data_IF_093800076718
#
_entry.id   IF_093800076718
#
_cell.length_a   1.000
_cell.length_b   1.000
_cell.length_c   1.000
_cell.angle_alpha   90.00
_cell.angle_beta   90.00
_cell.angle_gamma   90.00
#
_symmetry.space_group_name_H-M   'P 1'
#
loop_
_entity.id
_entity.type
_entity.pdbx_description
1 polymer ?
#
# COMPACT_ATOMS: atom_id res chain seq x y z
N UNK A 1 -89.31 -175.65 -74.83
CA UNK A 1 -88.05 -174.22 -75.45
C UNK A 1 -87.30 -174.11 -74.50
N UNK A 2 -86.72 -174.70 -73.76
CA UNK A 2 -85.97 -174.72 -72.30
C UNK A 2 -84.42 -175.12 -72.63
N UNK A 3 -83.85 -175.01 -73.69
CA UNK A 3 -82.68 -175.60 -73.69
C UNK A 3 -81.72 -174.80 -74.69
N UNK A 4 -81.99 -173.81 -74.53
CA UNK A 4 -81.13 -172.62 -75.52
C UNK A 4 -81.11 -171.15 -74.61
N UNK A 5 -81.54 -171.16 -73.60
CA UNK A 5 -81.31 -169.43 -72.82
C UNK A 5 -80.54 -169.75 -71.65
N UNK A 6 -80.15 -171.22 -71.29
CA UNK A 6 -79.15 -171.51 -70.07
C UNK A 6 -77.86 -171.68 -70.49
N UNK A 7 -76.94 -172.22 -71.51
CA UNK A 7 -75.86 -171.78 -71.78
C UNK A 7 -75.72 -169.94 -72.22
N UNK A 8 -76.36 -168.82 -72.59
CA UNK A 8 -75.95 -167.91 -73.08
C UNK A 8 -75.67 -167.26 -71.41
N UNK A 9 -76.39 -167.33 -70.24
CA UNK A 9 -76.46 -166.92 -69.25
C UNK A 9 -75.28 -166.94 -68.72
N UNK A 10 -74.85 -168.30 -68.43
CA UNK A 10 -73.48 -169.46 -67.89
C UNK A 10 -72.60 -168.08 -68.49
N UNK A 11 -72.09 -167.75 -70.26
CA UNK A 11 -71.27 -167.32 -70.70
C UNK A 11 -70.92 -165.57 -70.39
N UNK A 12 -72.32 -164.73 -69.86
CA UNK A 12 -72.35 -163.66 -69.72
C UNK A 12 -71.95 -163.40 -67.98
N UNK A 13 -72.34 -164.24 -67.23
CA UNK A 13 -71.68 -164.30 -65.75
C UNK A 13 -70.54 -164.74 -65.57
N UNK A 14 -69.46 -165.53 -66.25
CA UNK A 14 -68.54 -165.76 -66.86
C UNK A 14 -67.55 -164.83 -66.79
N UNK A 15 -67.93 -163.59 -67.86
CA UNK A 15 -67.68 -162.60 -68.38
C UNK A 15 -67.89 -161.55 -67.19
N UNK A 16 -68.33 -161.29 -66.19
CA UNK A 16 -68.80 -160.66 -65.44
C UNK A 16 -67.71 -160.64 -63.76
N UNK A 17 -67.81 -162.49 -63.98
CA UNK A 17 -66.94 -162.46 -63.00
C UNK A 17 -65.37 -162.07 -63.32
N UNK A 18 -65.49 -162.66 -64.31
CA UNK A 18 -63.72 -162.35 -64.87
C UNK A 18 -63.51 -160.55 -65.16
N UNK A 19 -64.09 -159.61 -65.65
CA UNK A 19 -64.16 -158.10 -65.26
C UNK A 19 -64.02 -157.37 -63.46
N UNK A 20 -64.70 -158.59 -62.68
CA UNK A 20 -64.73 -158.03 -61.31
C UNK A 20 -63.24 -158.25 -60.39
N UNK A 21 -62.76 -159.63 -60.79
CA UNK A 21 -61.62 -160.34 -60.52
C UNK A 21 -60.76 -159.05 -61.00
N UNK A 22 -60.57 -158.82 -62.55
CA UNK A 22 -59.68 -158.10 -62.76
C UNK A 22 -59.86 -156.67 -62.16
N UNK A 23 -60.79 -156.16 -61.69
CA UNK A 23 -61.46 -154.79 -61.12
C UNK A 23 -60.35 -154.60 -59.74
N UNK A 24 -60.62 -155.72 -58.89
CA UNK A 24 -60.26 -155.95 -57.34
C UNK A 24 -58.59 -156.08 -57.76
N UNK A 25 -58.23 -157.05 -58.92
CA UNK A 25 -56.56 -157.38 -58.81
C UNK A 25 -55.80 -155.59 -59.11
N UNK A 26 -56.71 -154.71 -59.80
CA UNK A 26 -56.52 -153.45 -60.31
C UNK A 26 -56.35 -152.60 -59.06
N UNK A 27 -57.61 -152.90 -58.10
CA UNK A 27 -57.63 -152.10 -57.07
C UNK A 27 -56.59 -151.90 -56.03
N UNK A 28 -56.34 -153.73 -55.85
CA UNK A 28 -55.16 -153.98 -54.83
C UNK A 28 -53.79 -153.61 -55.75
N UNK A 29 -53.72 -154.30 -56.26
CA UNK A 29 -52.14 -153.29 -57.08
C UNK A 29 -52.12 -151.86 -56.93
N UNK A 30 -52.93 -150.66 -57.34
CA UNK A 30 -53.60 -149.43 -57.38
C UNK A 30 -53.19 -149.27 -55.87
N UNK A 31 -53.39 -149.80 -54.82
CA UNK A 31 -53.52 -149.78 -53.39
C UNK A 31 -51.66 -150.03 -52.76
N UNK A 32 -51.53 -151.18 -53.50
CA UNK A 32 -49.71 -151.19 -53.16
C UNK A 32 -48.88 -150.04 -53.54
N UNK A 33 -49.30 -149.68 -54.61
CA UNK A 33 -48.58 -148.64 -55.67
C UNK A 33 -48.34 -147.16 -55.12
N UNK A 34 -49.91 -146.98 -54.08
CA UNK A 34 -49.63 -145.81 -53.60
C UNK A 34 -49.35 -146.00 -51.87
N UNK A 35 -49.38 -147.17 -51.49
CA UNK A 35 -48.45 -147.48 -50.10
C UNK A 35 -47.60 -147.54 -50.69
N UNK A 36 -46.38 -147.70 -51.59
CA UNK A 36 -44.99 -148.08 -51.98
C UNK A 36 -44.82 -146.33 -52.30
N UNK A 37 -45.56 -145.53 -53.31
CA UNK A 37 -45.32 -144.50 -53.35
C UNK A 37 -45.27 -143.34 -52.10
N UNK A 38 -46.47 -143.59 -50.95
CA UNK A 38 -45.95 -143.29 -50.27
C UNK A 38 -45.08 -143.09 -48.79
N UNK A 39 -44.70 -144.89 -48.96
CA UNK A 39 -43.45 -144.98 -47.94
C UNK A 39 -41.79 -144.80 -48.40
N UNK A 40 -41.75 -144.92 -49.96
CA UNK A 40 -40.59 -144.82 -50.82
C UNK A 40 -40.73 -143.63 -51.11
N UNK A 41 -41.41 -142.60 -51.49
CA UNK A 41 -41.19 -141.07 -52.25
C UNK A 41 -41.52 -140.29 -51.60
N UNK A 42 -43.09 -140.47 -50.87
CA UNK A 42 -43.75 -139.03 -50.14
C UNK A 42 -43.18 -139.11 -48.68
N UNK A 43 -43.11 -139.92 -47.91
CA UNK A 43 -42.87 -140.28 -46.34
C UNK A 43 -41.07 -139.54 -46.18
N UNK A 44 -40.45 -140.02 -47.19
CA UNK A 44 -38.76 -139.44 -46.88
C UNK A 44 -38.97 -137.97 -47.72
N UNK A 45 -39.74 -138.14 -48.34
CA UNK A 45 -39.82 -136.97 -49.36
C UNK A 45 -40.39 -135.34 -48.31
N UNK A 46 -41.38 -135.81 -47.15
CA UNK A 46 -42.00 -135.03 -46.70
C UNK A 46 -41.12 -134.55 -45.18
N UNK A 47 -40.06 -135.99 -44.64
CA UNK A 47 -38.85 -135.66 -43.88
C UNK A 47 -38.21 -135.34 -44.02
N UNK A 48 -37.80 -134.94 -45.43
CA UNK A 48 -36.72 -134.17 -45.74
C UNK A 48 -36.50 -132.78 -46.20
N UNK A 49 -38.22 -132.72 -46.81
CA UNK A 49 -38.92 -130.94 -46.41
C UNK A 49 -38.67 -131.05 -44.82
N UNK A 50 -38.96 -131.32 -43.64
CA UNK A 50 -39.41 -131.26 -42.14
C UNK A 50 -37.67 -130.58 -41.83
N UNK A 51 -36.63 -131.73 -41.97
CA UNK A 51 -35.43 -131.42 -41.98
C UNK A 51 -34.85 -130.46 -42.62
N UNK A 52 -35.14 -129.74 -43.60
CA UNK A 52 -34.73 -128.89 -44.31
C UNK A 52 -35.74 -127.72 -44.06
N UNK A 53 -36.68 -127.24 -43.18
CA UNK A 53 -37.19 -126.46 -42.45
C UNK A 53 -37.00 -125.94 -40.94
N UNK A 54 -36.41 -127.43 -40.67
CA UNK A 54 -36.18 -127.53 -39.48
C UNK A 54 -34.40 -126.75 -39.32
N UNK A 55 -33.85 -126.96 -40.61
CA UNK A 55 -32.38 -126.18 -40.53
C UNK A 55 -32.27 -124.61 -41.37
N UNK A 56 -33.23 -124.33 -41.56
CA UNK A 56 -33.81 -122.91 -41.95
C UNK A 56 -34.73 -122.18 -41.01
N UNK A 57 -35.24 -122.62 -40.40
CA UNK A 57 -35.31 -122.42 -39.00
C UNK A 57 -33.85 -121.59 -37.85
N UNK A 58 -33.66 -122.98 -37.84
CA UNK A 58 -31.84 -122.90 -36.50
C UNK A 58 -31.06 -122.18 -37.57
N UNK A 59 -31.10 -121.87 -38.91
CA UNK A 59 -30.29 -121.02 -39.25
C UNK A 59 -30.83 -119.01 -39.35
N UNK A 60 -32.43 -119.23 -39.28
CA UNK A 60 -33.24 -117.90 -38.95
C UNK A 60 -32.37 -117.63 -37.81
N UNK A 61 -32.60 -118.35 -36.40
CA UNK A 61 -32.37 -118.21 -35.64
C UNK A 61 -31.30 -117.96 -34.97
N UNK A 62 -30.01 -118.65 -35.36
CA UNK A 62 -28.09 -118.48 -35.46
C UNK A 62 -27.98 -117.00 -35.83
N UNK A 63 -28.98 -116.90 -37.22
CA UNK A 63 -28.44 -115.63 -37.84
C UNK A 63 -29.38 -114.10 -37.16
N UNK A 64 -30.32 -114.14 -36.47
CA UNK A 64 -30.68 -113.43 -35.81
C UNK A 64 -30.02 -113.68 -34.46
N UNK A 65 -29.29 -114.30 -33.18
CA UNK A 65 -28.66 -113.75 -32.54
C UNK A 65 -27.62 -113.51 -32.49
N UNK A 66 -26.73 -113.85 -34.05
CA UNK A 66 -25.56 -113.12 -34.42
C UNK A 66 -26.02 -111.73 -34.77
N UNK A 67 -26.75 -111.59 -35.41
CA UNK A 67 -27.37 -110.06 -35.56
C UNK A 67 -27.28 -108.87 -34.19
N UNK A 68 -27.81 -109.97 -33.55
CA UNK A 68 -28.22 -109.24 -31.79
C UNK A 68 -27.17 -108.49 -31.44
N UNK A 69 -26.22 -110.13 -31.17
CA UNK A 69 -25.09 -110.10 -30.71
C UNK A 69 -23.81 -108.79 -31.20
N UNK A 70 -24.12 -108.40 -32.61
CA UNK A 70 -23.51 -107.69 -33.58
C UNK A 70 -23.98 -106.07 -33.16
N UNK A 71 -25.21 -106.13 -33.17
CA UNK A 71 -25.50 -104.88 -33.03
C UNK A 71 -25.33 -104.16 -31.74
N UNK A 72 -25.72 -105.13 -30.58
CA UNK A 72 -25.49 -104.86 -28.94
C UNK A 72 -23.76 -104.28 -29.36
N UNK A 73 -22.82 -105.12 -29.88
CA UNK A 73 -21.41 -104.65 -29.74
C UNK A 73 -21.35 -103.60 -30.58
N UNK A 74 -21.52 -103.07 -31.73
CA UNK A 74 -21.76 -101.73 -31.99
C UNK A 74 -22.06 -100.94 -31.07
N UNK A 75 -23.28 -101.08 -30.69
CA UNK A 75 -23.50 -100.13 -29.39
C UNK A 75 -23.03 -99.97 -28.66
N UNK A 76 -22.20 -100.46 -27.93
CA UNK A 76 -21.14 -100.40 -27.13
C UNK A 76 -20.16 -100.17 -27.60
N UNK A 77 -19.54 -100.30 -28.22
CA UNK A 77 -18.41 -99.08 -29.11
C UNK A 77 -18.72 -98.22 -29.16
N UNK A 78 -19.68 -97.60 -30.03
CA UNK A 78 -20.54 -96.40 -30.14
C UNK A 78 -20.71 -95.55 -28.45
N UNK A 79 -21.50 -96.16 -27.88
CA UNK A 79 -21.26 -95.73 -26.59
C UNK A 79 -20.60 -95.36 -25.90
N UNK A 80 -19.24 -96.32 -25.85
CA UNK A 80 -18.07 -96.33 -25.14
C UNK A 80 -17.21 -95.31 -25.49
N UNK A 81 -17.43 -95.06 -27.16
CA UNK A 81 -16.49 -93.54 -27.88
C UNK A 81 -17.46 -92.38 -27.56
N UNK A 82 -18.05 -92.67 -27.81
CA UNK A 82 -19.23 -91.01 -27.05
C UNK A 82 -18.57 -90.41 -25.19
N UNK A 83 -18.70 -91.50 -24.52
CA UNK A 83 -18.01 -91.38 -23.19
C UNK A 83 -17.17 -90.98 -23.45
N UNK A 84 -16.02 -91.50 -24.01
CA UNK A 84 -14.33 -91.50 -24.09
C UNK A 84 -14.28 -89.87 -24.53
N UNK A 85 -14.95 -89.61 -25.48
CA UNK A 85 -14.65 -88.04 -26.44
C UNK A 85 -15.50 -87.13 -25.61
N UNK A 86 -16.48 -87.28 -24.43
CA UNK A 86 -16.94 -86.21 -23.67
C UNK A 86 -15.90 -86.43 -22.38
N UNK A 87 -15.45 -87.70 -22.45
CA UNK A 87 -14.12 -87.25 -21.16
C UNK A 87 -13.23 -86.43 -20.88
N UNK A 88 -12.58 -86.47 -22.53
CA UNK A 88 -11.59 -85.83 -23.13
C UNK A 88 -12.41 -84.42 -23.03
N UNK A 89 -13.27 -83.78 -23.55
CA UNK A 89 -13.85 -82.81 -23.85
C UNK A 89 -13.82 -82.10 -22.59
N UNK A 90 -14.38 -82.69 -21.28
CA UNK A 90 -14.32 -81.98 -20.01
C UNK A 90 -12.75 -81.76 -19.85
N UNK A 91 -11.86 -82.80 -20.04
CA UNK A 91 -10.89 -82.47 -19.28
C UNK A 91 -10.01 -81.10 -19.68
N UNK A 92 -10.24 -80.51 -21.30
CA UNK A 92 -9.76 -79.92 -22.08
C UNK A 92 -10.92 -78.66 -21.67
N UNK A 93 -11.84 -78.65 -21.35
CA UNK A 93 -12.94 -77.71 -20.47
C UNK A 93 -12.19 -76.76 -19.65
N UNK A 94 -11.55 -78.15 -18.21
CA UNK A 94 -11.10 -77.91 -17.01
C UNK A 94 -9.52 -77.67 -17.35
N UNK A 95 -9.07 -77.81 -18.02
CA UNK A 95 -7.25 -77.12 -18.62
C UNK A 95 -7.67 -75.92 -19.18
N UNK A 96 -8.48 -75.58 -20.54
CA UNK A 96 -8.70 -74.29 -20.82
C UNK A 96 -9.20 -73.10 -19.41
N UNK A 97 -10.58 -73.41 -18.75
CA UNK A 97 -10.59 -72.62 -17.61
C UNK A 97 -9.74 -72.43 -16.80
N UNK A 98 -8.48 -73.48 -16.21
CA UNK A 98 -7.58 -73.40 -15.37
C UNK A 98 -6.75 -71.77 -16.13
N UNK A 99 -6.59 -72.45 -17.34
CA UNK A 99 -5.12 -71.23 -18.08
C UNK A 99 -5.96 -69.96 -18.69
N UNK A 100 -7.17 -69.60 -18.99
CA UNK A 100 -7.71 -68.41 -18.86
C UNK A 100 -7.57 -67.47 -17.42
N UNK A 101 -8.31 -68.44 -16.52
CA UNK A 101 -8.86 -67.61 -14.83
C UNK A 101 -6.73 -67.35 -14.51
N UNK A 102 -5.74 -68.10 -14.79
CA UNK A 102 -4.47 -67.59 -14.63
C UNK A 102 -3.84 -66.71 -15.49
N UNK A 103 -3.89 -66.48 -16.69
CA UNK A 103 -3.32 -65.55 -17.28
C UNK A 103 -4.35 -64.20 -17.66
N UNK A 104 -5.56 -64.37 -17.59
CA UNK A 104 -6.56 -63.18 -17.42
C UNK A 104 -7.30 -62.54 -16.71
N UNK A 105 -8.08 -63.81 -15.47
CA UNK A 105 -8.87 -63.26 -14.52
C UNK A 105 -7.94 -63.16 -13.34
N UNK A 106 -6.94 -63.34 -12.41
CA UNK A 106 -6.68 -63.46 -12.13
C UNK A 106 -6.00 -61.79 -11.79
N UNK A 107 -5.00 -61.70 -13.16
CA UNK A 107 -4.07 -59.91 -13.22
C UNK A 107 -5.26 -59.31 -13.78
N UNK A 108 -6.41 -59.57 -13.83
CA UNK A 108 -7.62 -58.22 -14.02
C UNK A 108 -8.04 -58.12 -12.40
N UNK A 109 -7.92 -59.05 -11.87
CA UNK A 109 -8.72 -58.70 -9.87
C UNK A 109 -7.29 -57.97 -9.47
N UNK A 110 -6.37 -58.26 -9.91
CA UNK A 110 -5.55 -57.86 -9.09
C UNK A 110 -4.86 -56.21 -9.54
N UNK A 111 -5.32 -55.89 -11.41
CA UNK A 111 -5.33 -54.09 -11.54
C UNK A 111 -6.29 -53.56 -10.99
N UNK A 112 -7.66 -54.62 -11.14
CA UNK A 112 -9.31 -53.80 -10.37
C UNK A 112 -8.89 -53.73 -8.69
N UNK A 113 -8.25 -54.41 -8.11
CA UNK A 113 -7.69 -53.81 -6.73
C UNK A 113 -7.00 -52.92 -6.50
N UNK A 114 -5.91 -52.52 -7.39
CA UNK A 114 -4.70 -52.06 -7.21
C UNK A 114 -5.46 -50.26 -7.58
N UNK A 115 -6.04 -50.10 -8.84
CA UNK A 115 -6.79 -49.29 -9.37
C UNK A 115 -7.96 -48.51 -8.36
N UNK A 116 -8.31 -49.71 -7.73
CA UNK A 116 -9.20 -49.01 -6.26
C UNK A 116 -9.20 -48.26 -5.58
N UNK A 117 -8.10 -48.67 -4.97
CA UNK A 117 -6.31 -48.02 -4.09
C UNK A 117 -6.04 -46.72 -4.64
N UNK A 118 -5.84 -46.90 -5.87
CA UNK A 118 -5.30 -45.20 -6.26
C UNK A 118 -6.75 -44.27 -6.09
N UNK A 119 -7.39 -45.21 -6.48
CA UNK A 119 -9.13 -43.75 -6.79
C UNK A 119 -8.98 -43.42 -4.93
N UNK A 120 -8.71 -44.19 -4.03
CA UNK A 120 -8.80 -43.81 -2.58
C UNK A 120 -7.72 -42.77 -2.53
N UNK A 121 -6.82 -42.80 -3.21
CA UNK A 121 -5.77 -42.06 -2.65
C UNK A 121 -4.70 -42.86 -2.50
N UNK A 122 -4.45 -43.91 -2.42
CA UNK A 122 -3.36 -44.62 -1.76
C UNK A 122 -1.99 -44.99 -3.14
N UNK A 123 -1.19 -43.87 -3.18
CA UNK A 123 -0.12 -44.14 -4.49
C UNK A 123 1.10 -44.65 -3.57
N UNK A 124 1.00 -45.44 -2.73
CA UNK A 124 2.20 -45.94 -1.76
C UNK A 124 2.76 -47.70 -2.65
N UNK A 125 1.90 -48.00 -3.33
CA UNK A 125 1.83 -49.79 -3.83
C UNK A 125 1.80 -49.20 -5.38
N UNK A 126 2.95 -49.81 -6.11
CA UNK A 126 3.31 -50.19 -7.40
C UNK A 126 2.56 -51.87 -7.57
N UNK A 127 1.40 -51.81 -9.21
CA UNK A 127 1.18 -53.12 -9.76
C UNK A 127 2.62 -53.90 -9.93
N UNK A 128 2.89 -54.87 -9.72
CA UNK A 128 3.59 -55.74 -10.19
C UNK A 128 3.11 -57.23 -10.65
N UNK A 129 2.90 -57.30 -11.99
CA UNK A 129 2.61 -58.19 -12.92
C UNK A 129 3.21 -58.27 -14.14
N UNK A 130 3.92 -59.73 -14.12
CA UNK A 130 4.81 -60.02 -15.03
C UNK A 130 4.02 -60.42 -16.01
N UNK A 131 4.12 -59.61 -17.08
CA UNK A 131 3.39 -60.13 -18.52
C UNK A 131 3.60 -59.22 -19.52
N UNK A 132 3.67 -60.19 -20.51
CA UNK A 132 4.17 -59.40 -21.80
C UNK A 132 3.46 -59.16 -23.28
N UNK A 133 2.01 -59.51 -22.33
CA UNK A 133 0.80 -59.02 -23.40
C UNK A 133 0.06 -57.54 -23.43
N UNK A 134 -1.23 -57.78 -23.71
CA UNK A 134 -1.99 -56.44 -23.37
C UNK A 134 -2.16 -56.43 -21.90
N UNK A 135 -2.34 -57.32 -21.16
CA UNK A 135 -2.74 -56.91 -19.90
C UNK A 135 -1.21 -56.53 -19.11
N UNK A 136 0.10 -56.65 -19.58
CA UNK A 136 1.47 -56.10 -19.37
C UNK A 136 1.56 -54.66 -19.42
N UNK A 137 1.02 -54.47 -20.44
CA UNK A 137 1.18 -53.17 -21.23
C UNK A 137 0.24 -52.26 -20.25
N UNK A 138 -1.44 -52.71 -20.06
CA UNK A 138 -2.22 -51.91 -19.26
C UNK A 138 -1.54 -51.75 -17.62
N UNK A 139 -0.91 -52.38 -17.15
CA UNK A 139 -0.49 -52.20 -16.07
C UNK A 139 0.73 -52.01 -15.75
N UNK A 140 1.71 -51.59 -16.89
CA UNK A 140 2.61 -50.37 -17.39
C UNK A 140 1.66 -49.22 -17.37
N UNK A 141 1.16 -48.86 -18.11
CA UNK A 141 0.60 -47.04 -18.43
C UNK A 141 -0.35 -47.04 -16.94
N UNK A 142 -1.26 -48.17 -15.97
CA UNK A 142 -1.55 -47.65 -14.59
C UNK A 142 -0.69 -47.51 -13.89
N UNK A 143 0.75 -47.76 -13.84
CA UNK A 143 1.87 -47.26 -12.80
C UNK A 143 2.28 -46.26 -13.25
N UNK A 144 2.64 -45.76 -14.32
CA UNK A 144 3.16 -44.36 -14.73
C UNK A 144 1.88 -43.07 -14.85
N UNK A 145 0.86 -43.47 -14.64
CA UNK A 145 -0.43 -42.82 -14.25
C UNK A 145 -0.33 -42.47 -12.99
N UNK A 146 0.01 -43.89 -12.22
CA UNK A 146 -0.01 -43.35 -10.61
C UNK A 146 1.39 -42.83 -10.21
N UNK A 147 2.38 -42.62 -10.66
CA UNK A 147 3.68 -42.05 -10.41
C UNK A 147 3.63 -40.75 -11.14
N UNK A 148 2.49 -40.20 -11.75
CA UNK A 148 2.21 -38.74 -12.55
C UNK A 148 1.39 -38.62 -11.63
N UNK A 149 0.34 -38.82 -10.98
CA UNK A 149 -0.82 -38.32 -10.18
C UNK A 149 -0.13 -38.08 -9.12
N UNK A 150 0.88 -39.11 -8.54
CA UNK A 150 1.41 -38.95 -7.09
C UNK A 150 2.60 -37.55 -7.38
N UNK A 151 3.46 -37.44 -8.66
CA UNK A 151 4.44 -36.53 -8.58
C UNK A 151 3.07 -35.09 -8.86
N UNK A 152 1.85 -34.99 -9.11
CA UNK A 152 1.53 -33.77 -9.11
C UNK A 152 0.11 -33.35 -8.04
N UNK A 153 -0.02 -34.57 -6.99
CA UNK A 153 -0.22 -34.32 -5.53
C UNK A 153 0.81 -33.70 -5.08
N UNK A 154 2.29 -34.46 -4.95
CA UNK A 154 3.30 -33.46 -4.51
C UNK A 154 3.33 -32.02 -4.87
N UNK A 155 3.34 -31.87 -6.34
CA UNK A 155 3.38 -30.42 -6.35
C UNK A 155 2.64 -29.27 -6.12
N UNK A 156 1.62 -29.90 -5.78
CA UNK A 156 0.18 -29.04 -5.21
C UNK A 156 0.39 -29.27 -3.70
N UNK A 157 0.59 -29.70 -3.03
CA UNK A 157 1.20 -30.00 -1.55
C UNK A 157 2.19 -28.88 -1.08
N UNK A 158 3.68 -29.22 -1.94
CA UNK A 158 4.65 -28.23 -1.86
C UNK A 158 3.89 -26.52 -2.80
N UNK A 159 3.05 -26.65 -3.52
CA UNK A 159 2.58 -25.01 -3.88
C UNK A 159 1.82 -24.71 -2.31
N UNK A 160 1.00 -25.53 -1.90
CA UNK A 160 0.18 -25.23 -0.94
C UNK A 160 1.12 -24.97 0.87
N UNK A 161 1.95 -25.20 0.76
CA UNK A 161 2.95 -25.23 1.80
C UNK A 161 3.50 -23.93 1.32
N UNK A 162 3.89 -23.84 0.55
CA UNK A 162 4.45 -22.06 0.24
C UNK A 162 3.29 -21.29 0.11
N UNK A 163 2.36 -21.32 -0.28
CA UNK A 163 0.95 -20.85 -0.13
C UNK A 163 0.81 -19.75 1.39
N UNK A 164 0.83 -21.20 2.19
CA UNK A 164 0.45 -21.16 3.72
C UNK A 164 1.71 -19.74 4.67
N UNK A 165 2.83 -20.43 4.12
CA UNK A 165 4.56 -19.38 4.64
C UNK A 165 3.88 -17.50 3.79
N UNK A 166 3.70 -17.92 2.35
CA UNK A 166 3.29 -16.42 1.75
C UNK A 166 1.95 -15.25 2.85
N UNK A 167 0.82 -16.17 3.39
CA UNK A 167 -0.21 -16.04 4.12
C UNK A 167 0.51 -15.69 5.45
N UNK A 168 1.12 -16.39 6.14
CA UNK A 168 1.60 -16.05 7.34
C UNK A 168 2.69 -14.83 7.18
N UNK A 169 3.81 -14.86 6.32
CA UNK A 169 4.10 -13.39 5.92
C UNK A 169 3.30 -12.07 5.50
N UNK A 170 2.18 -12.17 5.17
CA UNK A 170 1.55 -11.08 4.55
C UNK A 170 0.55 -11.02 5.90
N UNK A 171 0.36 -11.70 6.76
CA UNK A 171 -0.09 -11.56 8.13
C UNK A 171 1.25 -10.17 9.11
N UNK A 172 2.08 -11.05 8.77
CA UNK A 172 3.08 -10.17 9.47
C UNK A 172 3.00 -8.94 8.56
N UNK A 173 3.29 -8.42 7.79
CA UNK A 173 2.88 -7.34 7.18
C UNK A 173 2.19 -6.80 7.55
N UNK A 174 0.96 -6.89 7.46
CA UNK A 174 -0.21 -6.39 7.78
C UNK A 174 -0.40 -5.90 9.18
N UNK A 175 -0.13 -6.68 10.27
CA UNK A 175 0.13 -6.08 11.65
C UNK A 175 1.05 -4.86 11.61
N UNK A 176 2.40 -5.38 10.63
CA UNK A 176 3.33 -4.00 10.65
C UNK A 176 3.18 -2.73 10.67
N UNK A 177 2.25 -3.05 9.25
CA UNK A 177 1.30 -1.71 8.25
C UNK A 177 0.34 -1.19 9.07
N UNK A 178 0.16 -2.18 10.07
CA UNK A 178 -1.37 -1.27 11.61
C UNK A 178 -0.33 -0.48 12.30
N UNK A 179 0.58 -1.15 12.72
CA UNK A 179 1.47 -0.38 13.42
C UNK A 179 2.17 0.94 13.10
N UNK A 180 2.46 0.72 11.70
CA UNK A 180 2.77 2.06 11.31
C UNK A 180 2.10 3.22 11.09
N UNK A 181 0.77 2.52 10.76
CA UNK A 181 -0.22 3.28 10.20
C UNK A 181 -0.81 4.41 11.85
N UNK A 182 -1.01 3.90 13.11
CA UNK A 182 -1.04 4.17 14.17
C UNK A 182 -0.04 5.37 14.68
N UNK A 183 1.46 4.64 14.17
CA UNK A 183 2.58 5.92 14.42
C UNK A 183 2.43 7.14 13.41
N UNK A 184 2.11 7.09 12.55
CA UNK A 184 1.67 8.06 11.52
C UNK A 184 0.53 8.88 11.61
N UNK A 185 -0.69 8.17 12.51
CA UNK A 185 -1.70 8.84 13.16
C UNK A 185 -1.27 10.09 14.21
N UNK A 186 -0.29 9.07 14.75
CA UNK A 186 0.06 10.10 16.58
C UNK A 186 1.03 10.99 16.12
N UNK A 187 1.81 11.09 14.52
CA UNK A 187 2.96 11.98 13.91
C UNK A 187 1.67 13.40 13.91
N UNK A 188 0.66 12.90 12.65
CA UNK A 188 0.19 13.53 12.19
C UNK A 188 -0.72 14.68 13.29
N UNK A 189 -1.03 14.13 14.09
CA UNK A 189 -1.75 14.75 15.62
C UNK A 189 -0.75 16.11 15.76
N UNK A 190 0.43 14.91 16.06
CA UNK A 190 2.09 16.10 16.76
C UNK A 190 2.01 17.17 15.81
N UNK A 191 2.02 17.21 14.47
CA UNK A 191 2.27 18.00 13.21
C UNK A 191 0.88 19.54 13.44
N UNK A 192 -0.26 18.78 14.10
CA UNK A 192 -1.45 19.77 13.62
C UNK A 192 -1.33 20.49 14.96
N UNK A 193 -0.85 20.13 16.01
CA UNK A 193 -0.80 20.70 17.77
C UNK A 193 0.14 21.76 17.18
N UNK A 194 1.30 21.20 16.81
CA UNK A 194 2.17 22.63 16.36
C UNK A 194 1.83 23.36 15.74
N UNK A 195 1.22 23.54 14.69
CA UNK A 195 0.55 24.18 13.75
C UNK A 195 -0.56 25.43 14.28
N UNK A 196 -1.01 24.29 15.34
CA UNK A 196 -1.97 25.37 15.92
C UNK A 196 -1.56 26.05 16.92
N UNK A 197 -0.41 25.89 17.53
CA UNK A 197 0.47 26.50 18.64
C UNK A 197 1.38 27.38 17.56
N UNK A 198 1.90 27.51 16.52
CA UNK A 198 2.31 28.58 15.52
C UNK A 198 1.25 29.48 15.19
N UNK A 199 0.30 29.49 14.57
CA UNK A 199 -1.19 30.64 14.29
C UNK A 199 -1.15 31.13 15.68
N UNK A 200 -0.92 30.43 16.58
CA UNK A 200 -1.01 31.45 18.07
C UNK A 200 0.01 32.43 18.34
N UNK A 201 1.30 31.71 18.02
CA UNK A 201 2.12 32.66 17.82
C UNK A 201 2.35 33.74 16.89
N UNK A 202 2.01 33.43 15.31
CA UNK A 202 1.98 34.09 14.61
C UNK A 202 0.63 35.09 14.99
N UNK A 203 -0.50 35.19 15.52
CA UNK A 203 -1.17 36.28 16.05
C UNK A 203 -0.48 37.18 16.88
N UNK A 204 0.42 36.62 17.73
CA UNK A 204 0.90 37.52 18.70
C UNK A 204 2.26 38.32 17.58
N UNK A 205 2.97 37.90 16.97
CA UNK A 205 4.49 38.65 16.37
C UNK A 205 2.88 39.74 15.31
N UNK A 206 2.11 39.19 14.63
CA UNK A 206 1.02 40.53 14.26
C UNK A 206 0.61 41.69 15.46
N UNK A 207 0.25 41.10 16.49
CA UNK A 207 -0.12 42.34 17.24
C UNK A 207 1.10 43.04 17.85
N UNK A 208 2.13 42.63 17.67
CA UNK A 208 3.47 42.95 18.16
C UNK A 208 3.90 43.97 16.74
N UNK A 209 3.66 43.36 16.01
CA UNK A 209 4.50 44.43 14.69
C UNK A 209 2.99 45.89 14.52
N UNK A 210 2.03 45.56 15.12
CA UNK A 210 0.86 46.81 14.90
C UNK A 210 1.43 47.89 16.05
N UNK A 211 1.75 47.20 17.04
CA UNK A 211 2.22 48.43 18.62
C UNK A 211 3.83 48.33 17.70
N UNK A 212 4.43 47.81 17.05
CA UNK A 212 5.47 48.82 16.56
C UNK A 212 5.41 50.09 15.61
N UNK A 213 4.22 49.95 14.61
CA UNK A 213 3.78 50.59 13.97
C UNK A 213 3.51 51.73 14.68
N UNK A 214 2.63 51.71 15.56
CA UNK A 214 2.15 52.90 16.05
C UNK A 214 3.10 53.43 17.10
N UNK A 215 4.74 53.08 17.74
CA UNK A 215 5.37 53.26 18.20
C UNK A 215 6.44 54.42 17.47
N UNK A 216 6.58 53.57 16.05
CA UNK A 216 7.34 54.40 14.94
C UNK A 216 6.47 55.86 14.83
N UNK A 217 5.06 55.73 14.58
CA UNK A 217 4.23 56.60 14.63
C UNK A 217 4.65 57.88 15.46
N UNK A 218 4.49 57.47 16.89
CA UNK A 218 4.68 58.57 17.79
C UNK A 218 5.85 59.16 17.84
N UNK A 219 7.47 57.98 17.46
CA UNK A 219 8.70 59.35 17.06
C UNK A 219 8.40 59.63 16.08
N UNK A 220 8.08 59.74 15.07
CA UNK A 220 7.46 60.47 13.74
C UNK A 220 7.48 61.84 14.05
N UNK A 221 6.03 61.89 15.38
CA UNK A 221 5.56 62.90 15.34
C UNK A 221 6.13 63.94 16.50
N UNK A 222 6.99 63.10 17.44
CA UNK A 222 8.20 63.79 18.44
C UNK A 222 9.20 63.90 17.39
N UNK A 223 9.89 63.88 16.63
CA UNK A 223 11.15 64.47 15.61
C UNK A 223 10.02 65.61 15.33
N UNK A 224 9.18 65.46 14.38
CA UNK A 224 8.06 67.12 13.77
C UNK A 224 8.41 67.90 15.15
N UNK A 225 7.89 67.81 16.04
CA UNK A 225 7.74 69.02 17.64
C UNK A 225 9.59 69.47 17.68
N UNK A 226 10.27 68.13 18.17
CA UNK A 226 11.87 68.66 18.21
C UNK A 226 12.40 69.37 16.77
N UNK A 227 12.10 69.13 15.93
CA UNK A 227 12.34 69.48 14.75
C UNK A 227 11.67 71.32 14.75
N UNK A 228 10.33 71.92 14.92
CA UNK A 228 10.18 72.96 15.37
C UNK A 228 10.72 73.88 16.44
N UNK A 229 11.02 72.82 17.69
CA UNK A 229 11.40 73.12 18.38
C UNK A 229 13.38 73.90 18.39
N UNK A 230 14.20 73.19 17.17
CA UNK A 230 15.02 73.45 17.32
C UNK A 230 15.52 74.59 16.01
N UNK A 231 14.07 75.17 15.07
CA UNK A 231 13.91 75.97 14.74
C UNK A 231 13.57 77.29 15.43
N UNK A 232 12.88 77.27 16.24
CA UNK A 232 12.15 78.11 17.44
C UNK A 232 13.92 78.67 18.41
N UNK A 233 14.34 77.80 18.53
CA UNK A 233 16.16 77.45 19.73
C UNK A 233 16.87 78.44 17.92
N UNK A 234 17.00 77.93 17.10
CA UNK A 234 17.62 78.69 16.21
C UNK A 234 17.26 80.39 15.70
N UNK A 235 15.90 80.49 15.87
CA UNK A 235 15.14 81.67 15.19
C UNK A 235 15.85 83.09 16.92
N UNK A 236 15.87 82.53 17.78
CA UNK A 236 15.67 82.65 18.91
C UNK A 236 17.37 83.41 19.52
N UNK A 237 18.45 82.12 19.12
CA UNK A 237 19.67 82.58 19.03
C UNK A 237 20.11 83.39 18.25
N UNK A 238 19.39 83.48 16.84
CA UNK A 238 20.03 84.73 15.99
C UNK A 238 19.21 85.93 16.33
N UNK A 239 18.39 86.04 16.82
CA UNK A 239 17.50 87.50 17.64
C UNK A 239 18.37 87.63 18.89
N UNK A 240 18.99 86.71 19.47
CA UNK A 240 20.00 87.29 20.40
C UNK A 240 21.29 87.60 20.20
N UNK A 241 21.54 87.23 19.25
CA UNK A 241 23.04 87.27 18.75
C UNK A 241 23.21 88.75 17.76
N UNK A 242 21.96 89.49 17.59
CA UNK A 242 21.45 90.57 16.90
C UNK A 242 21.68 91.74 18.13
N UNK A 243 20.71 91.44 19.29
CA UNK A 243 20.62 92.06 20.19
C UNK A 243 21.83 92.34 21.12
N UNK A 244 22.47 91.50 21.18
CA UNK A 244 24.43 91.22 21.63
C UNK A 244 24.90 92.29 20.61
N UNK A 245 24.73 92.11 19.20
CA UNK A 245 25.67 93.36 18.39
C UNK A 245 24.78 94.58 18.45
N UNK A 246 23.78 95.00 18.76
CA UNK A 246 23.15 96.18 18.83
C UNK A 246 23.63 96.69 20.42
N UNK A 247 23.74 96.08 21.19
CA UNK A 247 24.27 96.15 22.46
C UNK A 247 25.74 96.48 22.75
N UNK A 248 26.42 95.91 22.03
CA UNK A 248 27.78 96.16 21.66
C UNK A 248 28.19 97.58 21.14
N UNK A 249 27.51 97.75 19.95
CA UNK A 249 27.11 99.30 19.15
C UNK A 249 26.88 100.43 20.14
N UNK A 250 25.84 100.17 20.99
CA UNK A 250 25.65 100.73 22.00
C UNK A 250 26.72 101.23 23.31
N UNK A 251 26.90 100.24 23.59
CA UNK A 251 27.94 100.76 24.58
C UNK A 251 29.52 100.98 23.96
N UNK A 252 29.84 101.11 23.11
CA UNK A 252 30.66 101.87 22.15
C UNK A 252 30.53 103.36 22.27
N UNK A 253 29.20 103.34 21.57
CA UNK A 253 28.55 104.99 21.77
C UNK A 253 28.61 105.57 22.97
N UNK A 254 28.26 104.79 24.08
CA UNK A 254 28.45 105.25 25.65
C UNK A 254 29.93 105.57 25.83
N UNK A 255 30.61 104.49 25.49
CA UNK A 255 32.34 104.74 26.15
C UNK A 255 32.66 105.92 25.00
N UNK A 256 32.35 106.14 24.24
CA UNK A 256 32.76 107.70 23.12
C UNK A 256 31.92 108.77 23.88
N UNK A 257 30.86 108.78 24.38
CA UNK A 257 30.46 109.74 25.17
C UNK A 257 30.96 109.90 26.43
N UNK A 258 31.47 108.98 27.18
CA UNK A 258 32.07 108.92 28.05
C UNK A 258 33.91 109.83 28.41
N UNK A 259 33.96 109.73 26.92
CA UNK A 259 35.58 110.24 26.33
C UNK A 259 35.63 111.62 26.39
N UNK A 260 34.26 112.10 25.75
CA UNK A 260 34.10 113.64 25.71
C UNK A 260 33.46 114.27 27.22
N UNK A 261 32.74 113.45 27.97
CA UNK A 261 32.63 113.47 29.32
C UNK A 261 33.83 113.77 30.28
N UNK A 262 34.50 112.91 30.34
CA UNK A 262 35.96 113.06 30.99
C UNK A 262 36.94 114.47 29.65
N UNK A 263 36.74 114.15 28.99
CA UNK A 263 37.21 115.47 28.05
C UNK A 263 36.93 117.09 28.85
N UNK A 264 36.00 116.95 28.92
CA UNK A 264 34.58 118.26 29.76
C UNK A 264 35.35 118.26 31.06
N UNK A 265 35.41 117.22 32.01
CA UNK A 265 35.66 117.42 33.37
C UNK A 265 36.99 118.06 33.66
N UNK A 266 38.23 117.77 32.75
CA UNK A 266 39.24 117.99 32.67
C UNK A 266 38.95 119.75 32.52
N UNK A 267 38.38 120.18 31.13
CA UNK A 267 37.97 121.86 30.80
C UNK A 267 37.76 122.18 32.30
N UNK A 268 36.80 121.84 33.07
CA UNK A 268 35.67 121.92 34.07
C UNK A 268 37.27 122.59 35.35
N UNK A 269 37.97 121.21 35.40
CA UNK A 269 39.41 121.42 36.55
C UNK A 269 40.17 122.55 35.97
N UNK A 270 40.57 122.68 34.87
CA UNK A 270 41.03 124.18 33.67
C UNK A 270 40.63 125.15 34.80
N UNK A 271 39.06 125.41 34.42
CA UNK A 271 38.57 126.19 35.26
C UNK A 271 38.44 126.77 36.09
N UNK A 272 38.62 125.71 36.83
CA UNK A 272 39.12 125.60 38.91
C UNK A 272 40.20 126.21 38.87
N UNK A 273 40.99 125.71 38.40
CA UNK A 273 42.64 126.24 38.59
C UNK A 273 42.66 127.79 38.14
N UNK A 274 41.95 128.66 37.18
CA UNK A 274 41.78 129.80 36.72
C UNK A 274 41.32 130.41 37.64
N UNK A 275 40.38 130.24 38.04
CA UNK A 275 39.13 130.73 39.28
C UNK A 275 40.07 131.11 40.43
N UNK A 276 40.61 129.94 41.12
CA UNK A 276 41.26 129.82 42.09
C UNK A 276 42.56 131.06 42.18
N UNK A 277 43.33 130.66 40.72
CA UNK A 277 44.02 131.71 40.63
C UNK A 277 43.83 133.52 40.33
N UNK A 278 42.92 133.47 40.15
CA UNK A 278 41.61 134.93 39.44
C UNK A 278 41.23 135.56 40.86
N UNK A 279 41.10 134.38 41.97
CA UNK A 279 40.70 134.58 43.80
C UNK A 279 42.20 135.18 44.11
N UNK A 280 43.23 134.43 43.62
CA UNK A 280 44.48 134.85 44.16
C UNK A 280 44.93 136.36 43.63
N UNK A 281 44.47 136.78 42.71
CA UNK A 281 44.68 138.23 42.48
C UNK A 281 43.53 139.39 42.83
N UNK A 282 42.54 138.88 43.11
CA UNK A 282 41.60 139.58 43.95
C UNK A 282 42.01 139.93 45.28
N UNK A 283 42.39 138.43 46.13
CA UNK A 283 42.78 138.60 47.33
C UNK A 283 44.20 139.81 47.50
N UNK A 284 45.03 139.57 46.31
CA UNK A 284 46.02 141.17 46.03
C UNK A 284 45.49 142.13 45.80
N UNK A 285 44.65 142.65 44.72
CA UNK A 285 44.02 143.64 45.08
C UNK A 285 43.36 144.07 45.98
N UNK A 286 42.58 143.16 46.48
CA UNK A 286 42.29 143.65 48.13
C UNK A 286 42.63 144.45 49.14
N UNK A 287 44.17 143.59 49.19
CA UNK A 287 45.10 144.23 49.87
C UNK A 287 45.85 145.85 49.27
N UNK A 288 45.64 145.68 47.80
CA UNK A 288 46.33 147.16 46.88
C UNK A 288 45.34 148.16 47.65
N UNK A 289 43.77 147.87 47.41
CA UNK A 289 43.07 148.63 47.99
C UNK A 289 43.31 149.02 49.48
N UNK A 290 42.99 148.20 50.22
CA UNK A 290 43.71 148.48 51.86
C UNK A 290 44.83 149.62 51.89
N UNK A 291 45.83 149.30 50.85
CA UNK A 291 47.46 150.35 50.89
C UNK A 291 46.50 151.08 50.26
N UNK A 292 46.36 151.65 49.40
CA UNK A 292 45.82 153.01 48.76
C UNK A 292 44.85 153.59 49.80
N UNK A 293 43.63 152.58 50.57
CA UNK A 293 43.04 153.66 51.94
C UNK A 293 43.70 154.28 52.57
N UNK A 294 44.57 153.35 52.85
CA UNK A 294 45.65 153.75 54.31
C UNK A 294 46.60 155.25 53.69
N UNK A 295 46.86 155.15 52.50
CA UNK A 295 47.76 155.90 51.76
C UNK A 295 46.77 157.17 52.09
N UNK A 296 45.46 156.67 51.25
CA UNK A 296 44.26 158.13 51.25
C UNK A 296 44.03 159.12 52.98
N UNK A 297 44.46 157.84 53.97
CA UNK A 297 44.05 158.97 55.63
C UNK A 297 45.35 159.48 55.86
N UNK A 298 46.38 158.69 55.24
CA UNK A 298 47.39 159.38 55.60
C UNK A 298 47.44 160.86 54.88
N UNK A 299 47.55 161.00 53.63
CA UNK A 299 47.24 162.12 52.83
C UNK A 299 46.40 162.80 53.37
N UNK A 300 44.69 162.77 53.83
CA UNK A 300 43.96 163.52 54.52
C UNK A 300 44.31 163.84 55.99
N UNK A 301 45.19 163.40 57.03
CA UNK A 301 45.50 163.87 57.71
C UNK A 301 46.50 164.90 57.50
N UNK A 302 47.38 164.96 56.81
CA UNK A 302 48.35 165.79 56.09
C UNK A 302 47.73 167.01 55.50
N UNK A 303 46.84 166.97 54.73
CA UNK A 303 45.64 168.14 54.41
C UNK A 303 44.89 168.76 55.65
N UNK A 304 44.72 168.31 56.66
CA UNK A 304 44.04 168.58 58.25
C UNK A 304 45.09 169.58 58.44
N UNK A 305 46.55 168.74 58.88
CA UNK A 305 48.14 169.55 59.10
C UNK A 305 48.25 171.09 58.38
N UNK A 306 48.21 171.10 57.19
CA UNK A 306 48.49 172.18 55.93
C UNK A 306 47.77 173.07 55.97
N UNK A 307 46.18 172.53 56.08
CA UNK A 307 45.05 173.51 56.45
C UNK A 307 45.25 174.14 57.66
N UNK A 308 45.46 173.96 59.37
CA UNK A 308 45.51 174.16 60.41
C UNK A 308 46.75 175.37 60.21
N UNK A 309 47.99 174.97 59.53
CA UNK A 309 49.10 175.74 59.75
C UNK A 309 48.70 177.17 58.73
N UNK A 310 47.67 177.12 58.00
CA UNK A 310 47.68 178.18 56.88
C UNK A 310 46.90 178.72 58.02
N UNK A 311 45.64 178.11 58.96
CA UNK A 311 45.26 179.03 59.67
C UNK A 311 45.99 180.04 60.70
N UNK A 312 46.91 179.32 61.25
CA UNK A 312 47.81 180.08 62.02
C UNK A 312 48.67 180.95 61.67
N UNK A 313 49.20 180.64 60.07
CA UNK A 313 49.86 182.14 59.37
C UNK A 313 48.56 183.44 59.46
N UNK A 314 47.98 182.90 58.70
CA UNK A 314 46.59 183.99 58.58
C UNK A 314 46.78 184.95 60.06
N UNK A 315 46.39 184.12 61.02
CA UNK A 315 46.49 185.12 62.15
C UNK A 315 47.66 185.96 62.52
N UNK A 316 49.03 185.56 62.16
CA UNK A 316 50.09 185.47 62.47
C UNK A 316 50.53 187.10 62.05
N UNK A 317 49.46 187.09 60.28
CA UNK A 317 49.69 188.52 59.44
C UNK A 317 48.85 189.14 59.66
N UNK A 318 48.10 188.98 61.03
CA UNK A 318 46.79 190.24 61.14
C UNK A 318 47.53 190.93 62.26
N UNK A 319 48.11 190.36 62.80
CA UNK A 319 48.59 190.91 64.11
C UNK A 319 50.23 191.52 63.82
N UNK A 320 50.88 191.17 62.50
CA UNK A 320 51.69 191.83 62.00
C UNK A 320 51.49 193.35 61.43
N UNK A 321 50.01 193.33 61.29
CA UNK A 321 50.07 194.66 60.62
C UNK A 321 49.31 195.77 61.86
N UNK A 322 48.38 194.96 62.23
CA UNK A 322 48.18 196.04 63.69
C UNK A 322 49.39 196.98 64.32
N UNK A 323 50.50 196.07 64.33
CA UNK A 323 51.76 196.80 64.88
C UNK A 323 52.19 197.37 63.91
N UNK A 324 52.29 198.04 62.74
CA UNK A 324 53.21 198.76 61.40
C UNK A 324 52.11 200.02 61.78
N UNK A 325 50.90 200.15 62.21
CA UNK A 325 50.07 201.69 62.20
C UNK A 325 50.71 202.38 62.92
N UNK A 326 50.94 201.53 64.89
CA UNK A 326 51.67 202.53 65.18
C UNK A 326 52.78 203.26 65.47
N UNK A 327 54.11 203.46 64.87
CA UNK A 327 55.14 203.99 64.80
C UNK A 327 55.18 204.86 63.96
N UNK A 328 54.76 205.65 63.50
CA UNK A 328 54.92 206.86 62.18
C UNK A 328 54.43 208.66 62.63
N UNK A 329 54.80 209.06 63.42
CA UNK A 329 54.71 210.53 63.47
C UNK A 329 55.98 211.21 64.57
N UNK A 330 56.95 211.56 64.54
CA UNK A 330 58.10 212.38 64.22
C UNK A 330 59.04 212.14 64.10
#
# INVERSE_FOLDING_TARGET
MYNQIIPSAYNELENYFSEIISLEIALEHKQHQAKEIYQNETHPALTSIMSLLSQVKDHISKHEHMLEEKMTHEASIAISAIVYISLIAIVFGIAISFILIRLITRPLIKTENFTNKLAKGDFSQTLDIDQTDEIGNMVKSINEMAVSLKSALKEISDGANSLDESATSLSDISTQMTSNSKETEDRSHNVASAAEEMAKTMNSVAAASEQATVNIQNIASAIEEMSATINEISTNTSKGNQTTAEAVEKSKFVSDKMNVLNQAALGIQEVNDNVNQISGVAGEVTQDIQQVNQSAAEVSSGSLQVHNSAVELSNLSTQLNELTDEFKFD
#
